data_IF_796445552569
#
_entry.id   IF_796445552569
#
_cell.length_a   1.000
_cell.length_b   1.000
_cell.length_c   1.000
_cell.angle_alpha   90.00
_cell.angle_beta   90.00
_cell.angle_gamma   90.00
#
_symmetry.space_group_name_H-M   'P 1'
#
loop_
_entity.id
_entity.type
_entity.pdbx_description
1 polymer ?
#
# COMPACT_ATOMS: atom_id res chain seq x y z
N UNK A 1 10.97 1.77 -9.33
CA UNK A 1 9.98 1.48 -8.66
C UNK A 1 9.76 2.30 -7.14
N UNK A 2 8.56 3.17 -6.62
CA UNK A 2 8.46 3.26 -5.40
C UNK A 2 7.47 2.75 -4.94
N UNK A 3 6.95 2.62 -3.26
CA UNK A 3 5.79 1.99 -2.90
C UNK A 3 4.92 3.30 -1.98
N UNK A 4 4.20 3.40 -1.92
CA UNK A 4 3.25 4.93 -1.53
C UNK A 4 2.83 4.02 -0.56
N UNK A 5 2.85 4.45 0.79
CA UNK A 5 2.25 3.78 2.46
C UNK A 5 1.11 4.89 2.78
N UNK A 6 -0.24 4.61 2.73
CA UNK A 6 -1.34 5.36 2.70
C UNK A 6 -2.21 5.27 3.70
N UNK A 7 -2.45 5.70 5.26
CA UNK A 7 -3.15 5.68 6.36
C UNK A 7 -4.60 5.60 5.43
N UNK A 8 -5.63 4.34 5.77
CA UNK A 8 -6.50 4.56 5.52
C UNK A 8 -7.65 4.94 6.33
N UNK A 9 -8.29 5.96 5.97
CA UNK A 9 -9.36 6.57 6.67
C UNK A 9 -10.84 5.57 6.69
N UNK A 10 -11.10 5.76 8.09
CA UNK A 10 -12.16 5.27 8.59
C UNK A 10 -13.59 4.97 7.68
N UNK A 11 -13.60 5.92 7.13
CA UNK A 11 -15.37 6.09 6.28
C UNK A 11 -14.86 5.33 5.12
N UNK A 12 -13.59 5.42 3.96
CA UNK A 12 -13.34 4.47 3.11
C UNK A 12 -12.70 3.37 3.63
N UNK A 13 -12.83 2.90 4.48
CA UNK A 13 -11.84 1.80 4.65
C UNK A 13 -12.59 0.60 4.23
N UNK A 14 -14.39 0.11 3.71
CA UNK A 14 -15.09 -0.39 3.47
C UNK A 14 -14.30 -0.88 2.21
N UNK A 15 -14.34 0.58 1.16
CA UNK A 15 -14.27 0.26 -0.08
C UNK A 15 -12.54 0.02 0.05
N UNK A 16 -11.73 0.24 0.57
CA UNK A 16 -10.50 0.28 0.49
C UNK A 16 -10.32 -1.49 0.39
N UNK A 17 -10.82 -2.20 1.78
CA UNK A 17 -10.43 -3.58 1.64
C UNK A 17 -11.17 -4.40 0.76
N UNK A 18 -12.28 -3.70 0.01
CA UNK A 18 -12.94 -4.05 -1.11
C UNK A 18 -11.87 -4.64 -2.51
N UNK A 19 -11.29 -3.36 -2.54
CA UNK A 19 -9.93 -3.17 -3.60
C UNK A 19 -9.27 -3.58 -3.62
N UNK A 20 -8.27 -4.06 -2.30
CA UNK A 20 -7.79 -4.48 -1.88
C UNK A 20 -7.79 -6.20 -2.17
N UNK A 21 -9.00 -6.94 -1.84
CA UNK A 21 -9.67 -8.41 -1.97
C UNK A 21 -9.64 -8.55 -3.45
N UNK A 22 -10.09 -7.63 -4.30
CA UNK A 22 -10.21 -7.27 -5.86
C UNK A 22 -8.59 -7.39 -6.36
N UNK A 23 -7.95 -6.71 -5.72
CA UNK A 23 -6.48 -6.61 -6.48
C UNK A 23 -6.07 -7.95 -6.04
N UNK A 24 -5.42 -8.64 -4.93
CA UNK A 24 -5.12 -10.24 -4.40
C UNK A 24 -6.21 -10.90 -5.42
N UNK A 25 -7.51 -10.84 -5.37
CA UNK A 25 -7.57 -11.89 -6.31
C UNK A 25 -7.20 -11.99 -7.91
N UNK A 26 -7.01 -10.70 -8.42
CA UNK A 26 -6.14 -10.40 -9.73
C UNK A 26 -5.21 -11.06 -10.02
N UNK A 27 -4.40 -10.88 -9.21
CA UNK A 27 -3.26 -11.38 -8.86
C UNK A 27 -2.78 -12.56 -8.71
N UNK A 28 -3.74 -13.51 -8.09
CA UNK A 28 -3.64 -15.00 -7.96
C UNK A 28 -4.38 -15.58 -9.16
N UNK A 29 -4.96 -15.02 -9.77
CA UNK A 29 -5.29 -15.58 -11.35
C UNK A 29 -4.97 -14.87 -12.52
N UNK A 30 -3.90 -14.20 -12.09
CA UNK A 30 -2.76 -13.16 -13.31
C UNK A 30 -3.88 -12.56 -14.01
N UNK A 31 -4.76 -11.85 -13.72
CA UNK A 31 -5.42 -10.48 -14.22
C UNK A 31 -5.03 -9.54 -14.15
N UNK A 32 -4.06 -9.13 -15.75
CA UNK A 32 -3.24 -8.17 -15.07
C UNK A 32 -4.24 -6.60 -15.40
N UNK A 33 -5.59 -6.52 -16.04
CA UNK A 33 -6.18 -5.65 -16.42
C UNK A 33 -7.01 -5.41 -15.12
N UNK A 34 -7.73 -6.06 -14.07
CA UNK A 34 -7.91 -6.26 -12.91
C UNK A 34 -7.23 -5.88 -12.00
N UNK A 35 -5.92 -5.91 -12.14
CA UNK A 35 -4.49 -5.42 -11.08
C UNK A 35 -4.26 -4.03 -11.46
N UNK A 36 -4.52 -3.59 -12.55
CA UNK A 36 -4.15 -2.13 -12.68
C UNK A 36 -5.64 -1.38 -12.45
N UNK A 37 -6.56 -1.90 -12.92
CA UNK A 37 -7.84 -1.41 -12.69
C UNK A 37 -8.09 -1.12 -10.81
N UNK A 38 -7.73 -2.29 -10.09
CA UNK A 38 -7.93 -2.41 -8.43
C UNK A 38 -6.93 -1.42 -8.09
N UNK A 39 -5.20 -1.16 -8.39
CA UNK A 39 -4.72 -0.44 -8.08
C UNK A 39 -4.96 1.23 -8.45
N UNK A 40 -5.19 1.67 -9.54
CA UNK A 40 -5.93 2.73 -9.50
C UNK A 40 -7.14 3.40 -8.77
N UNK A 41 -8.02 2.03 -8.29
CA UNK A 41 -8.99 2.90 -7.56
C UNK A 41 -8.54 3.08 -6.22
N UNK A 42 -7.60 2.27 -5.54
CA UNK A 42 -7.04 2.28 -4.41
C UNK A 42 -6.39 3.82 -4.23
N UNK A 43 -5.52 3.43 -5.09
CA UNK A 43 -4.92 5.32 -5.26
C UNK A 43 -5.65 6.41 -5.56
N UNK A 44 -6.88 6.32 -5.82
CA UNK A 44 -7.83 7.48 -5.94
C UNK A 44 -8.76 7.48 -4.66
N UNK A 45 -8.94 5.70 -4.05
CA UNK A 45 -9.41 6.24 -2.53
C UNK A 45 -8.49 6.63 -1.74
N UNK A 46 -7.40 6.42 -2.19
CA UNK A 46 -6.50 7.11 -1.14
C UNK A 46 -5.32 8.23 -1.32
N UNK A 47 -6.19 8.98 -2.08
CA UNK A 47 -5.48 9.97 -2.57
C UNK A 47 -5.55 11.39 -2.12
N UNK A 48 -6.67 11.42 -1.03
CA UNK A 48 -6.51 12.39 0.26
C UNK A 48 -6.07 12.18 0.95
N UNK A 49 -6.38 10.82 1.65
CA UNK A 49 -5.66 10.22 2.69
C UNK A 49 -3.52 10.47 2.97
N UNK A 50 -3.07 10.90 4.44
CA UNK A 50 -2.04 11.24 4.50
C UNK A 50 -1.21 10.06 4.32
N UNK A 51 -0.26 10.11 3.13
CA UNK A 51 0.31 9.00 2.70
C UNK A 51 2.31 9.49 2.80
N UNK A 52 3.14 8.36 2.70
CA UNK A 52 4.43 8.78 2.27
C UNK A 52 4.69 7.70 1.17
N UNK A 53 5.46 8.29 0.23
CA UNK A 53 6.38 7.78 -0.84
C UNK A 53 7.79 6.92 -0.64
N UNK A 54 7.80 5.92 -0.56
CA UNK A 54 9.39 5.09 -0.12
C UNK A 54 10.27 4.58 -1.44
N UNK A 55 10.92 4.89 -1.29
CA UNK A 55 12.09 4.39 -2.54
C UNK A 55 11.84 2.97 -2.42
N UNK A 56 12.10 1.91 -3.68
CA UNK A 56 12.49 0.85 -3.03
C UNK A 56 13.06 -0.23 -2.19
N UNK A 57 14.32 0.44 -1.85
CA UNK A 57 15.52 0.45 -1.25
C UNK A 57 14.81 0.27 0.46
N UNK A 58 14.56 1.43 0.67
CA UNK A 58 13.91 1.73 1.94
C UNK A 58 12.56 0.83 1.98
N UNK A 59 11.38 0.70 1.23
CA UNK A 59 10.78 -0.45 1.23
C UNK A 59 10.95 -1.65 1.77
N UNK A 60 11.95 -2.11 0.81
CA UNK A 60 12.55 -3.34 1.12
C UNK A 60 13.84 -3.79 2.60
N UNK A 61 14.03 -2.73 3.17
CA UNK A 61 14.62 -1.93 4.35
C UNK A 61 13.70 -2.56 5.70
N UNK A 62 12.50 -1.66 5.23
CA UNK A 62 10.98 -1.50 6.04
C UNK A 62 9.85 -3.07 6.16
N UNK A 63 9.94 -3.56 4.77
CA UNK A 63 9.60 -4.65 4.88
C UNK A 63 10.40 -5.86 5.87
N UNK A 64 11.88 -5.86 5.47
CA UNK A 64 12.45 -6.91 6.10
C UNK A 64 12.05 -6.90 7.59
N UNK A 65 12.36 -5.01 7.96
CA UNK A 65 12.09 -5.05 9.49
C UNK A 65 10.76 -5.41 9.99
N UNK A 66 9.78 -5.52 9.61
CA UNK A 66 8.36 -5.51 9.48
C UNK A 66 7.97 -7.10 9.54
N UNK A 67 8.96 -7.69 8.77
CA UNK A 67 9.24 -9.37 8.65
C UNK A 67 9.65 -9.94 9.87
N UNK A 68 10.79 -9.40 10.79
CA UNK A 68 11.16 -9.99 11.82
C UNK A 68 10.76 -9.80 13.21
N UNK A 69 10.07 -9.20 13.12
CA UNK A 69 8.91 -8.49 14.08
C UNK A 69 7.55 -9.43 13.97
N UNK A 70 7.23 -9.94 12.90
CA UNK A 70 5.88 -10.27 12.68
C UNK A 70 5.96 -11.06 11.14
N UNK A 71 6.37 -12.58 11.80
CA UNK A 71 6.35 -13.75 10.31
C UNK A 71 4.99 -14.48 9.39
N UNK A 72 3.96 -13.60 10.61
CA UNK A 72 2.27 -13.96 10.28
C UNK A 72 1.44 -12.60 9.29
N UNK A 73 2.66 -11.65 9.05
CA UNK A 73 2.32 -10.39 7.80
C UNK A 73 2.17 -11.24 6.77
N UNK A 74 0.81 -11.89 6.22
CA UNK A 74 0.97 -12.28 4.25
C UNK A 74 0.79 -11.12 3.95
N UNK A 75 0.89 -11.06 2.80
CA UNK A 75 1.50 -9.88 1.72
C UNK A 75 -0.17 -9.52 1.62
N UNK A 76 -1.19 -8.61 2.39
CA UNK A 76 -1.88 -8.36 1.93
C UNK A 76 -2.37 -6.85 1.44
N UNK A 77 -1.30 -5.79 1.38
CA UNK A 77 -1.63 -4.87 1.09
C UNK A 77 -1.52 -3.95 1.88
N UNK A 78 -1.97 -4.43 3.34
CA UNK A 78 -2.53 -3.58 4.49
C UNK A 78 -1.83 -4.44 5.59
N UNK A 79 -1.14 -3.15 6.43
CA UNK A 79 -0.83 -3.15 7.41
C UNK A 79 -1.29 -2.01 8.86
N UNK A 80 -0.97 -3.26 9.46
CA UNK A 80 -1.64 -2.38 11.07
C UNK A 80 -0.69 -1.27 11.42
N UNK A 81 -1.30 0.00 11.43
CA UNK A 81 -0.86 0.82 12.36
C UNK A 81 0.27 1.09 13.25
N UNK A 82 0.51 -0.09 14.16
CA UNK A 82 1.09 -0.69 15.12
C UNK A 82 2.68 -0.91 14.05
N UNK A 83 2.50 -1.42 13.25
CA UNK A 83 3.88 -1.59 12.30
C UNK A 83 4.33 -0.22 11.73
N UNK A 84 3.67 0.58 11.19
CA UNK A 84 3.76 1.66 10.46
C UNK A 84 4.26 3.14 11.51
N UNK A 85 4.37 2.75 12.85
CA UNK A 85 4.73 3.98 13.63
C UNK A 85 6.09 4.35 13.19
N UNK A 86 7.10 4.02 12.82
CA UNK A 86 8.51 4.77 11.83
C UNK A 86 7.95 5.43 10.86
N UNK A 87 6.98 5.41 10.20
CA UNK A 87 6.63 6.11 9.03
C UNK A 87 5.59 7.15 9.11
N UNK A 88 5.42 7.01 10.34
CA UNK A 88 4.02 7.73 10.60
C UNK A 88 3.69 8.11 12.50
N UNK A 89 4.73 8.70 12.87
CA UNK A 89 4.38 8.91 14.24
C UNK A 89 3.09 9.17 15.17
N UNK A 90 2.57 9.35 14.54
CA UNK A 90 1.38 10.28 14.88
C UNK A 90 -0.02 8.94 14.67
N UNK A 91 0.03 7.58 13.80
CA UNK A 91 -1.11 6.68 13.11
C UNK A 91 -1.16 6.35 14.80
N UNK A 92 -2.30 6.06 14.30
CA UNK A 92 -3.35 5.27 15.82
C UNK A 92 -3.16 3.09 15.49
N UNK A 93 -2.80 2.72 16.46
CA UNK A 93 -2.76 1.45 16.60
C UNK A 93 -3.58 0.32 15.96
N UNK A 94 -4.78 0.59 15.93
CA UNK A 94 -5.67 -0.06 14.96
C UNK A 94 -5.98 0.58 13.56
N UNK A 95 -5.07 1.77 13.05
CA UNK A 95 -4.88 2.31 11.55
C UNK A 95 -4.72 1.01 10.58
N UNK A 96 -5.33 1.15 9.93
CA UNK A 96 -4.63 0.36 8.81
C UNK A 96 -3.87 1.02 7.55
N UNK A 97 -2.67 0.62 7.57
CA UNK A 97 -1.93 1.35 5.75
C UNK A 97 -1.62 0.72 5.05
N UNK A 98 -2.45 1.08 3.89
CA UNK A 98 -2.43 0.62 2.45
C UNK A 98 -0.93 1.03 1.84
N UNK A 99 -0.23 -0.29 1.64
CA UNK A 99 0.95 -0.59 0.75
C UNK A 99 0.48 -0.68 -0.63
N UNK A 100 0.71 0.38 -1.56
CA UNK A 100 0.67 0.16 -3.41
C UNK A 100 2.42 0.15 -3.78
N UNK A 101 2.15 -0.66 -4.27
CA UNK A 101 3.71 -0.26 -5.25
C UNK A 101 3.36 0.94 -6.42
N UNK A 102 3.85 1.78 -6.58
CA UNK A 102 3.60 2.71 -7.74
C UNK A 102 5.20 2.32 -8.59
N UNK A 103 4.42 2.47 -9.72
CA UNK A 103 5.11 2.12 -10.64
C UNK A 103 6.57 3.53 -10.80
N UNK A 104 7.53 3.41 -10.97
CA UNK A 104 8.45 4.97 -11.00
C UNK A 104 7.99 4.96 -12.26
N UNK A 105 7.12 6.66 -12.82
CA UNK A 105 7.18 6.85 -13.61
C UNK A 105 8.04 7.83 -13.47
N UNK A 106 9.38 6.64 -14.31
CA UNK A 106 10.57 7.30 -14.99
C UNK A 106 10.01 8.61 -16.10
N UNK A 107 10.02 9.97 -15.81
CA UNK A 107 9.35 10.90 -16.58
C UNK A 107 10.26 10.56 -17.55
N UNK A 108 9.84 10.16 -19.12
CA UNK A 108 10.07 10.43 -20.20
C UNK A 108 9.18 11.64 -20.56
N UNK A 109 9.56 12.28 -20.34
CA UNK A 109 9.37 14.00 -20.81
C UNK A 109 10.21 14.14 -21.30
N UNK A 110 10.80 13.68 -22.50
CA UNK A 110 11.66 14.18 -23.47
C UNK A 110 10.94 15.07 -23.83
N UNK A 111 10.89 16.98 -23.47
CA UNK A 111 11.04 17.81 -24.08
C UNK A 111 11.92 18.69 -24.24
#
# INVERSE_FOLDING_TARGET
MKVRFAIVDPDIRKQVLAAVDLLKHAVNNGHVDDMDTATAQLLALTAECQSIDLSEEDWRAFVNGVRKGHPRIESSYLLPGAVCVSLFPTIAADAQVLELPMDDETGDTNV
#
